data_IF_978053749941
#
_entry.id   IF_978053749941
#
_cell.length_a   1.000
_cell.length_b   1.000
_cell.length_c   1.000
_cell.angle_alpha   90.00
_cell.angle_beta   90.00
_cell.angle_gamma   90.00
#
_symmetry.space_group_name_H-M   'P 1'
#
loop_
_entity.id
_entity.type
_entity.pdbx_description
1 polymer ?
#
# COMPACT_ATOMS: atom_id res chain seq x y z
N UNK A 1 3.72 -17.85 -13.13
CA UNK A 1 2.47 -18.13 -13.63
C UNK A 1 1.60 -17.36 -13.55
N UNK A 2 0.85 -17.06 -14.97
CA UNK A 2 0.12 -15.52 -15.13
C UNK A 2 -0.85 -16.15 -14.48
N UNK A 3 -1.85 -15.04 -13.89
CA UNK A 3 -3.18 -15.54 -12.87
C UNK A 3 -4.11 -14.06 -13.17
N UNK A 4 -5.15 -14.23 -12.75
CA UNK A 4 -6.21 -13.36 -12.43
C UNK A 4 -6.58 -13.06 -11.28
N UNK A 5 -6.65 -11.68 -10.62
CA UNK A 5 -6.75 -11.59 -9.18
C UNK A 5 -8.18 -10.89 -8.98
N UNK A 6 -9.23 -11.46 -8.70
CA UNK A 6 -10.56 -11.24 -8.55
C UNK A 6 -10.91 -10.32 -7.22
N UNK A 7 -11.01 -9.73 -6.78
CA UNK A 7 -11.17 -8.88 -5.46
C UNK A 7 -12.83 -8.31 -5.75
N UNK A 8 -13.62 -8.64 -4.32
CA UNK A 8 -14.67 -8.72 -4.32
C UNK A 8 -14.93 -7.76 -2.78
N UNK A 9 -15.23 -6.99 -2.65
CA UNK A 9 -16.53 -6.32 -1.30
C UNK A 9 -18.16 -5.84 -1.64
N UNK A 10 -18.90 -6.69 -1.33
CA UNK A 10 -20.15 -6.42 -1.06
C UNK A 10 -20.87 -6.22 0.20
N UNK A 11 -22.35 -5.81 0.18
CA UNK A 11 -23.28 -6.48 1.30
C UNK A 11 -23.22 -7.91 1.74
N UNK A 12 -22.86 -8.26 3.21
CA UNK A 12 -23.32 -10.16 3.07
C UNK A 12 -24.50 -10.20 2.52
N UNK A 13 -24.59 -11.33 2.03
CA UNK A 13 -25.70 -12.55 1.75
C UNK A 13 -25.65 -13.82 1.72
N UNK A 14 -26.73 -14.81 1.12
CA UNK A 14 -26.67 -16.40 1.06
C UNK A 14 -26.24 -16.15 -0.80
N UNK A 15 -25.22 -17.07 -1.07
CA UNK A 15 -25.29 -17.35 -2.34
C UNK A 15 -24.35 -16.68 -3.13
N UNK A 16 -23.22 -15.69 -2.29
CA UNK A 16 -22.49 -14.44 -3.22
C UNK A 16 -21.26 -15.91 -3.59
N UNK A 17 -20.66 -16.91 -2.69
CA UNK A 17 -19.52 -17.79 -2.80
C UNK A 17 -20.13 -18.70 -3.69
N UNK A 18 -21.20 -19.20 -3.59
CA UNK A 18 -21.96 -20.45 -4.94
C UNK A 18 -21.85 -19.41 -6.36
N UNK A 19 -22.33 -18.10 -6.50
CA UNK A 19 -22.25 -17.73 -7.66
C UNK A 19 -21.51 -17.46 -8.31
N UNK A 20 -20.11 -16.57 -7.81
CA UNK A 20 -19.00 -16.58 -7.92
C UNK A 20 -18.14 -17.87 -8.76
N UNK A 21 -18.44 -18.87 -7.85
CA UNK A 21 -17.57 -20.06 -8.16
C UNK A 21 -18.41 -20.91 -8.84
N UNK A 22 -19.60 -21.16 -8.91
CA UNK A 22 -19.83 -21.52 -9.95
C UNK A 22 -19.67 -20.56 -11.67
N UNK A 23 -19.90 -19.33 -11.79
CA UNK A 23 -18.79 -18.47 -12.54
C UNK A 23 -17.80 -18.87 -12.96
N UNK A 24 -16.87 -19.30 -12.07
CA UNK A 24 -15.85 -19.62 -12.86
C UNK A 24 -15.67 -20.97 -13.53
N UNK A 25 -16.43 -21.60 -12.30
CA UNK A 25 -16.13 -23.36 -12.75
C UNK A 25 -16.97 -23.40 -14.06
N UNK A 26 -18.02 -22.54 -14.70
CA UNK A 26 -18.97 -22.45 -15.93
C UNK A 26 -18.14 -22.41 -16.95
N UNK A 27 -17.04 -21.43 -16.72
CA UNK A 27 -15.95 -20.96 -17.61
C UNK A 27 -14.45 -21.66 -17.83
N UNK A 28 -14.30 -23.22 -16.48
CA UNK A 28 -13.25 -24.18 -16.55
C UNK A 28 -12.22 -23.05 -15.66
N UNK A 29 -12.77 -22.12 -15.13
CA UNK A 29 -11.78 -21.35 -14.65
C UNK A 29 -11.20 -21.87 -13.04
N UNK A 30 -9.47 -22.15 -13.21
CA UNK A 30 -8.63 -22.92 -12.05
C UNK A 30 -8.67 -21.44 -10.72
N UNK A 31 -9.06 -21.96 -10.09
CA UNK A 31 -8.74 -20.98 -8.75
C UNK A 31 -7.69 -21.85 -7.94
N UNK A 32 -6.68 -20.83 -7.91
CA UNK A 32 -5.11 -21.17 -6.89
C UNK A 32 -5.00 -21.03 -5.68
N UNK A 33 -5.75 -19.96 -5.61
CA UNK A 33 -5.94 -18.80 -4.14
C UNK A 33 -7.70 -18.47 -3.65
N UNK A 34 -8.60 -19.17 -3.01
CA UNK A 34 -9.35 -17.95 -2.48
C UNK A 34 -9.47 -17.87 -0.35
N UNK A 35 -9.85 -16.56 -0.42
CA UNK A 35 -9.85 -15.93 0.54
C UNK A 35 -11.39 -15.20 0.93
N UNK A 36 -12.14 -15.41 1.87
CA UNK A 36 -13.19 -15.27 2.34
C UNK A 36 -13.46 -14.75 3.37
N UNK A 37 -13.58 -13.68 4.19
CA UNK A 37 -14.06 -12.97 4.93
C UNK A 37 -15.66 -12.93 5.25
N UNK A 38 -16.51 -12.63 6.32
CA UNK A 38 -17.42 -12.08 6.24
C UNK A 38 -17.52 -11.05 7.65
N UNK A 39 -17.56 -9.98 7.39
CA UNK A 39 -17.75 -8.88 8.72
C UNK A 39 -18.99 -8.90 9.22
N UNK A 40 -19.28 -9.61 10.14
CA UNK A 40 -20.44 -9.60 11.05
C UNK A 40 -20.99 -8.07 11.61
N UNK A 41 -20.01 -7.19 11.79
CA UNK A 41 -20.16 -5.53 12.72
C UNK A 41 -20.34 -4.62 11.31
N UNK A 42 -20.24 -4.97 10.27
CA UNK A 42 -20.90 -4.06 9.12
C UNK A 42 -21.95 -4.50 8.66
N UNK A 43 -21.77 -6.06 8.39
CA UNK A 43 -22.60 -6.98 7.17
C UNK A 43 -22.07 -6.92 6.12
N UNK A 44 -20.91 -7.19 5.75
CA UNK A 44 -19.92 -6.98 4.43
C UNK A 44 -19.22 -8.18 4.43
N UNK A 45 -19.42 -8.33 3.34
CA UNK A 45 -18.67 -9.45 2.55
C UNK A 45 -17.36 -9.18 1.68
N UNK A 46 -16.06 -9.90 1.87
CA UNK A 46 -15.02 -9.71 1.56
C UNK A 46 -14.76 -11.31 0.30
N UNK A 47 -13.86 -10.97 -0.49
CA UNK A 47 -13.38 -12.61 -1.06
C UNK A 47 -12.35 -11.70 -2.17
N UNK A 48 -11.21 -12.89 -2.27
CA UNK A 48 -10.01 -12.71 -3.09
C UNK A 48 -9.87 -13.88 -3.75
N UNK A 49 -9.69 -13.91 -4.69
CA UNK A 49 -9.64 -15.46 -6.08
C UNK A 49 -8.77 -15.27 -6.78
N UNK A 50 -7.52 -16.01 -6.68
CA UNK A 50 -6.14 -16.05 -7.82
C UNK A 50 -6.76 -17.30 -8.81
N UNK A 51 -6.95 -17.17 -9.86
CA UNK A 51 -7.20 -18.00 -11.10
C UNK A 51 -6.16 -17.86 -11.99
N UNK A 52 -5.80 -18.94 -12.05
CA UNK A 52 -5.18 -19.44 -13.50
C UNK A 52 -5.78 -18.62 -14.92
N UNK A 53 -4.76 -17.59 -15.30
CA UNK A 53 -5.03 -17.05 -16.93
C UNK A 53 -5.62 -17.85 -18.08
N UNK A 54 -4.54 -19.44 -18.14
CA UNK A 54 -4.43 -19.97 -18.95
C UNK A 54 -5.32 -21.36 -18.94
N UNK A 55 -6.69 -21.51 -17.71
CA UNK A 55 -7.72 -22.04 -17.73
C UNK A 55 -8.98 -21.10 -18.30
N UNK A 56 -8.73 -19.89 -17.67
CA UNK A 56 -10.01 -19.14 -18.69
C UNK A 56 -10.35 -19.52 -20.16
N UNK A 57 -11.13 -19.27 -20.85
CA UNK A 57 -11.42 -19.39 -22.53
C UNK A 57 -11.56 -18.04 -23.12
N UNK A 58 -11.17 -17.04 -21.98
CA UNK A 58 -11.24 -15.42 -22.39
C UNK A 58 -10.09 -14.63 -21.97
N UNK A 59 -10.00 -13.66 -22.13
CA UNK A 59 -9.05 -12.21 -21.39
C UNK A 59 -9.85 -11.28 -20.79
N UNK A 60 -8.92 -10.52 -19.72
CA UNK A 60 -9.28 -9.85 -18.77
C UNK A 60 -10.98 -9.43 -19.10
N UNK A 61 -10.85 -8.59 -19.91
CA UNK A 61 -11.96 -7.42 -20.72
C UNK A 61 -13.27 -8.47 -20.86
N UNK A 62 -13.65 -9.45 -21.84
CA UNK A 62 -14.35 -10.26 -21.54
C UNK A 62 -15.01 -10.83 -20.59
N UNK A 63 -14.03 -11.29 -19.50
CA UNK A 63 -14.16 -11.94 -18.32
C UNK A 63 -14.56 -10.55 -17.07
N UNK A 64 -14.52 -9.17 -17.62
CA UNK A 64 -15.02 -7.88 -16.53
C UNK A 64 -16.55 -7.94 -17.70
N UNK A 65 -16.63 -7.98 -18.58
CA UNK A 65 -18.14 -8.39 -19.08
C UNK A 65 -18.77 -9.32 -18.84
N UNK A 66 -18.61 -10.57 -18.88
CA UNK A 66 -19.05 -11.95 -18.35
C UNK A 66 -19.31 -11.71 -17.08
N UNK A 67 -18.75 -11.30 -16.31
CA UNK A 67 -19.05 -11.36 -14.73
C UNK A 67 -19.81 -10.33 -14.35
N UNK A 68 -20.12 -8.97 -15.37
CA UNK A 68 -20.27 -7.70 -14.67
C UNK A 68 -22.29 -8.11 -14.20
N UNK A 69 -22.85 -9.02 -14.76
CA UNK A 69 -24.02 -9.42 -14.16
C UNK A 69 -24.30 -9.95 -13.10
N UNK A 70 -23.43 -10.68 -12.83
CA UNK A 70 -23.22 -11.18 -11.48
C UNK A 70 -23.17 -9.83 -10.22
N UNK A 71 -21.85 -9.00 -10.39
CA UNK A 71 -21.60 -8.51 -9.68
C UNK A 71 -22.81 -7.63 -9.17
N UNK A 72 -23.97 -6.89 -10.43
CA UNK A 72 -24.95 -6.25 -10.43
C UNK A 72 -25.70 -6.69 -9.53
N UNK A 73 -25.90 -7.94 -9.77
CA UNK A 73 -26.88 -8.74 -9.05
C UNK A 73 -26.59 -8.81 -7.44
N UNK A 74 -25.54 -8.72 -7.22
CA UNK A 74 -24.94 -8.52 -5.74
C UNK A 74 -24.54 -7.43 -5.15
N UNK A 75 -25.01 -6.22 -5.92
CA UNK A 75 -24.62 -4.78 -5.77
C UNK A 75 -22.86 -4.87 -5.30
N UNK A 76 -21.56 -5.97 -6.01
CA UNK A 76 -20.53 -5.83 -5.59
C UNK A 76 -19.73 -4.52 -6.30
N UNK A 77 -18.99 -4.03 -4.99
CA UNK A 77 -17.55 -3.44 -6.04
C UNK A 77 -16.27 -4.07 -5.90
N UNK A 78 -16.05 -4.33 -6.99
CA UNK A 78 -15.35 -5.35 -7.65
C UNK A 78 -14.08 -5.12 -8.39
N UNK A 79 -12.54 -5.87 -8.69
CA UNK A 79 -12.14 -5.55 -9.79
C UNK A 79 -11.68 -6.98 -10.10
N UNK A 80 -10.87 -6.64 -11.06
CA UNK A 80 -9.82 -8.12 -11.54
C UNK A 80 -8.53 -7.62 -12.20
N UNK A 81 -7.51 -8.01 -11.89
CA UNK A 81 -5.82 -7.61 -12.15
C UNK A 81 -5.35 -8.60 -12.92
N UNK A 82 -4.72 -8.46 -13.56
CA UNK A 82 -3.66 -9.99 -14.94
C UNK A 82 -2.34 -9.36 -14.13
N UNK A 83 -1.71 -10.27 -13.57
CA UNK A 83 -0.38 -10.31 -12.71
C UNK A 83 0.72 -10.45 -13.85
N UNK A 84 0.21 -10.50 -15.17
CA UNK A 84 1.44 -10.20 -16.17
C UNK A 84 1.76 -8.69 -16.11
N UNK A 85 0.84 -7.79 -15.54
CA UNK A 85 1.25 -6.42 -15.74
C UNK A 85 1.23 -5.81 -14.35
N UNK A 86 2.57 -5.45 -14.34
CA UNK A 86 3.31 -4.89 -12.84
C UNK A 86 2.54 -3.54 -12.81
N UNK A 87 2.28 -3.09 -11.61
CA UNK A 87 2.08 -1.81 -11.01
C UNK A 87 2.83 -1.22 -11.11
N UNK A 88 2.80 -0.13 -11.65
CA UNK A 88 3.82 2.05 -11.34
C UNK A 88 3.82 2.21 -10.36
N UNK A 89 4.84 2.27 -9.55
CA UNK A 89 5.04 2.49 -7.99
C UNK A 89 6.14 4.15 -8.50
N UNK A 90 5.50 5.04 -7.76
CA UNK A 90 6.67 6.29 -7.45
C UNK A 90 6.88 6.38 -5.82
N UNK A 91 8.12 6.40 -6.25
CA UNK A 91 8.28 6.18 -4.53
C UNK A 91 9.20 7.85 -3.87
N UNK A 92 8.62 8.32 -2.88
CA UNK A 92 9.22 9.30 -2.38
C UNK A 92 9.65 9.44 -1.03
N UNK A 93 10.81 10.28 -0.58
CA UNK A 93 11.58 10.10 0.62
C UNK A 93 12.14 11.76 0.65
N UNK A 94 12.89 11.71 1.76
CA UNK A 94 13.24 12.90 2.32
C UNK A 94 14.80 12.25 2.78
N UNK A 95 15.27 12.90 3.90
CA UNK A 95 16.66 12.45 4.00
C UNK A 95 17.05 10.83 4.95
N UNK A 96 16.37 10.53 5.25
CA UNK A 96 16.46 9.20 5.85
C UNK A 96 16.38 8.09 4.78
N UNK A 97 16.80 7.09 4.68
CA UNK A 97 17.80 5.98 3.35
C UNK A 97 16.90 5.22 4.19
N UNK A 98 16.21 4.44 5.75
CA UNK A 98 16.69 3.04 5.28
C UNK A 98 15.27 2.19 4.45
N UNK A 99 14.19 3.43 4.81
CA UNK A 99 12.71 2.36 3.96
C UNK A 99 13.33 2.56 2.64
N UNK A 100 13.55 3.22 1.75
CA UNK A 100 13.73 3.73 0.48
C UNK A 100 15.12 2.58 -0.05
N UNK A 101 15.94 2.43 0.61
CA UNK A 101 17.37 1.14 0.33
C UNK A 101 16.38 -0.22 0.65
N UNK A 102 15.75 -0.58 1.82
CA UNK A 102 14.68 -1.73 1.55
C UNK A 102 13.91 -2.07 0.28
N UNK A 103 13.29 -1.42 -0.01
CA UNK A 103 12.47 -1.34 -0.66
C UNK A 103 13.22 -1.52 -1.88
N UNK A 104 14.08 -0.87 -2.56
CA UNK A 104 14.77 -0.50 -3.63
C UNK A 104 15.94 -1.94 -3.54
N UNK A 105 16.34 -2.32 -2.84
CA UNK A 105 16.78 -3.96 -2.62
C UNK A 105 15.93 -4.72 -3.03
N UNK A 106 14.71 -4.63 -2.33
CA UNK A 106 13.49 -5.93 -2.66
C UNK A 106 13.15 -6.20 -3.89
N UNK A 107 12.58 -5.15 -4.56
CA UNK A 107 12.81 -4.99 -5.99
C UNK A 107 14.10 -5.74 -6.68
N UNK A 108 15.05 -4.93 -6.46
CA UNK A 108 16.02 -5.84 -7.10
C UNK A 108 15.91 -6.95 -7.05
N UNK A 109 15.64 -7.62 -6.29
CA UNK A 109 15.84 -8.66 -5.74
C UNK A 109 14.68 -9.18 -6.01
N UNK A 110 13.61 -8.97 -6.72
CA UNK A 110 12.30 -9.52 -7.01
C UNK A 110 11.19 -10.06 -6.09
N UNK A 111 11.55 -9.18 -4.74
CA UNK A 111 10.31 -9.78 -3.97
C UNK A 111 9.14 -8.73 -4.28
N UNK A 112 9.56 -7.58 -4.53
CA UNK A 112 8.27 -7.16 -5.07
C UNK A 112 7.84 -7.11 -6.47
N UNK A 113 7.04 -7.34 -6.70
CA UNK A 113 6.81 -7.41 -7.96
C UNK A 113 6.15 -6.11 -8.83
N UNK A 114 6.73 -4.97 -9.39
CA UNK A 114 6.38 -3.74 -9.35
C UNK A 114 7.11 -3.46 -10.26
N UNK A 115 7.10 -2.19 -10.68
CA UNK A 115 7.83 -1.53 -12.15
C UNK A 115 8.20 -0.21 -10.78
N UNK A 116 9.40 0.51 -10.34
CA UNK A 116 9.61 1.38 -9.89
C UNK A 116 9.72 2.39 -10.74
N UNK A 117 8.89 3.35 -11.30
CA UNK A 117 8.93 3.97 -12.51
C UNK A 117 9.80 5.61 -11.96
N UNK A 118 9.75 6.01 -10.70
CA UNK A 118 10.75 7.03 -10.12
C UNK A 118 10.55 7.01 -8.89
N UNK A 119 11.82 8.32 -8.26
CA UNK A 119 11.99 8.42 -6.82
C UNK A 119 11.38 10.05 -7.16
N UNK A 120 10.97 10.56 -5.74
CA UNK A 120 10.38 11.69 -5.99
C UNK A 120 11.27 12.09 -4.61
N UNK A 121 11.84 13.61 -4.42
CA UNK A 121 12.75 13.40 -3.10
C UNK A 121 12.74 15.40 -2.76
N UNK A 122 12.17 15.41 -1.47
CA UNK A 122 12.27 16.99 -1.17
C UNK A 122 14.08 17.78 -0.57
N UNK A 123 15.38 16.35 -0.82
CA UNK A 123 16.36 16.43 -0.89
C UNK A 123 17.29 16.08 -1.97
N UNK A 124 18.59 15.97 -1.92
CA UNK A 124 19.31 15.48 -2.53
C UNK A 124 20.09 14.56 -2.21
N UNK A 125 19.78 14.43 -0.99
CA UNK A 125 20.80 13.37 -0.27
C UNK A 125 20.82 12.08 -1.01
N UNK A 126 19.68 11.01 -1.20
CA UNK A 126 19.65 9.75 -1.96
C UNK A 126 19.63 9.32 -2.96
N UNK A 127 19.98 10.64 -3.79
CA UNK A 127 20.28 10.39 -5.90
C UNK A 127 20.93 9.48 -6.17
N UNK A 128 22.32 9.24 -5.37
CA UNK A 128 23.47 8.44 -5.85
C UNK A 128 22.97 6.87 -5.95
N UNK A 129 21.93 6.88 -4.66
CA UNK A 129 21.94 4.98 -3.98
C UNK A 129 20.50 5.06 -5.07
N UNK A 130 19.89 5.69 -5.26
CA UNK A 130 18.89 5.61 -6.91
C UNK A 130 19.12 5.27 -7.97
N UNK A 131 19.57 6.34 -8.26
CA UNK A 131 20.19 6.23 -9.80
C UNK A 131 21.24 4.87 -9.97
N UNK A 132 22.13 4.56 -8.93
CA UNK A 132 22.92 3.06 -8.88
C UNK A 132 21.44 2.19 -9.44
N UNK A 133 20.91 1.93 -9.19
CA UNK A 133 19.47 1.10 -9.50
C UNK A 133 19.38 1.15 -10.80
N UNK A 134 19.57 2.51 -11.74
CA UNK A 134 19.18 2.75 -13.37
C UNK A 134 17.40 3.49 -13.17
N UNK A 135 17.02 3.86 -11.60
CA UNK A 135 15.68 4.75 -11.69
C UNK A 135 15.66 6.32 -11.78
N UNK A 136 14.92 7.03 -12.41
CA UNK A 136 15.37 8.46 -12.25
C UNK A 136 14.74 8.73 -10.44
N UNK A 137 15.46 9.63 -10.78
CA UNK A 137 15.41 10.54 -9.67
C UNK A 137 15.31 12.27 -9.49
N UNK A 138 14.13 12.52 -8.68
CA UNK A 138 13.84 13.68 -9.02
C UNK A 138 13.96 14.22 -7.86
N UNK A 139 14.72 15.93 -8.16
CA UNK A 139 14.57 16.51 -6.67
C UNK A 139 13.78 17.90 -6.50
N UNK A 140 12.61 17.67 -5.66
CA UNK A 140 11.99 18.87 -5.88
C UNK A 140 11.77 19.57 -4.58
N UNK A 141 12.54 20.31 -3.92
CA UNK A 141 12.61 20.90 -2.81
C UNK A 141 11.07 21.74 -2.01
N UNK A 142 10.91 21.52 -0.91
CA UNK A 142 9.73 21.77 -0.83
C UNK A 142 10.16 22.90 1.07
N UNK A 143 9.46 23.95 0.75
CA UNK A 143 9.78 25.10 1.76
C UNK A 143 8.51 25.61 2.31
N UNK A 144 8.32 26.84 3.01
CA UNK A 144 6.77 27.59 3.56
C UNK A 144 6.93 28.82 2.00
N UNK A 145 7.80 29.12 1.79
CA UNK A 145 7.46 29.89 0.40
C UNK A 145 7.18 29.18 -0.83
N UNK A 146 7.29 28.02 -0.95
CA UNK A 146 7.47 27.20 -2.06
C UNK A 146 6.40 25.91 -2.80
N UNK A 147 5.54 26.06 -1.11
CA UNK A 147 5.02 24.39 -1.03
C UNK A 147 3.92 24.36 -2.14
N UNK A 148 3.62 25.67 -2.80
CA UNK A 148 2.06 25.39 -3.68
C UNK A 148 2.87 24.60 -4.88
N UNK A 149 3.67 25.45 -5.30
CA UNK A 149 4.44 25.13 -7.21
C UNK A 149 5.36 23.70 -7.03
N UNK A 150 5.86 23.30 -5.70
CA UNK A 150 6.39 22.24 -5.42
C UNK A 150 5.80 20.87 -5.35
N UNK A 151 4.66 21.24 -5.12
CA UNK A 151 3.39 19.99 -5.04
C UNK A 151 2.75 19.62 -6.21
N UNK A 152 2.32 21.48 -7.05
CA UNK A 152 2.18 21.25 -8.33
C UNK A 152 3.14 19.82 -9.39
N UNK A 153 4.39 20.45 -8.82
CA UNK A 153 5.65 19.62 -10.28
C UNK A 153 5.72 18.42 -9.52
N UNK A 154 5.75 18.00 -7.95
CA UNK A 154 4.91 16.52 -7.62
C UNK A 154 3.93 16.04 -8.49
N UNK A 155 3.30 16.33 -8.58
CA UNK A 155 1.84 15.65 -8.85
C UNK A 155 2.10 15.86 -10.56
N UNK A 156 2.50 16.86 -11.08
CA UNK A 156 2.65 16.50 -12.25
C UNK A 156 3.58 15.33 -12.61
N UNK A 157 4.84 15.08 -11.98
CA UNK A 157 5.55 14.19 -11.87
C UNK A 157 4.90 12.56 -11.90
N UNK A 158 4.19 12.29 -10.76
CA UNK A 158 3.03 11.45 -10.69
C UNK A 158 2.25 10.67 -11.82
N UNK A 159 1.72 11.98 -12.48
CA UNK A 159 1.21 11.97 -13.60
C UNK A 159 1.89 11.36 -14.79
N UNK A 160 3.25 11.83 -14.97
CA UNK A 160 4.18 11.76 -15.99
C UNK A 160 4.33 10.53 -16.26
N UNK A 161 4.51 9.62 -15.05
CA UNK A 161 4.66 8.68 -14.94
C UNK A 161 4.14 7.46 -14.52
N UNK A 162 2.73 7.96 -15.25
CA UNK A 162 1.72 7.00 -14.77
C UNK A 162 1.27 6.17 -13.58
N UNK A 163 1.39 6.91 -12.62
CA UNK A 163 2.01 5.83 -11.60
C UNK A 163 0.44 5.21 -10.88
N UNK A 164 0.44 4.16 -10.43
CA UNK A 164 -0.82 3.35 -10.16
C UNK A 164 -0.77 3.57 -8.30
N UNK A 165 0.53 3.32 -7.81
CA UNK A 165 0.84 3.55 -6.33
C UNK A 165 2.14 4.29 -6.23
N UNK A 166 1.56 5.48 -5.00
CA UNK A 166 2.45 5.94 -4.57
C UNK A 166 2.81 5.95 -3.21
N UNK A 167 4.36 5.68 -3.04
CA UNK A 167 4.74 5.49 -1.43
C UNK A 167 6.12 6.66 -0.82
N UNK A 168 5.37 6.81 0.63
CA UNK A 168 5.87 7.80 1.44
C UNK A 168 6.88 6.82 1.78
N UNK A 169 8.39 6.66 1.45
CA UNK A 169 9.21 5.92 1.94
C UNK A 169 9.81 6.85 3.35
N UNK A 170 9.34 7.72 4.43
CA UNK A 170 9.85 8.52 4.97
C UNK A 170 9.59 10.21 4.43
N UNK A 171 9.05 9.88 3.74
CA UNK A 171 8.45 11.37 2.88
C UNK A 171 8.09 12.40 4.05
N UNK A 172 8.60 13.45 4.80
CA UNK A 172 9.00 14.10 5.92
C UNK A 172 8.02 15.50 5.34
N UNK A 173 6.48 15.05 4.03
CA UNK A 173 6.01 16.82 4.24
C UNK A 173 4.50 16.11 4.02
N UNK A 174 3.59 16.94 4.61
CA UNK A 174 2.15 16.34 4.02
C UNK A 174 1.79 16.93 3.00
N UNK A 175 0.79 15.95 2.07
CA UNK A 175 0.56 15.95 1.38
C UNK A 175 -0.82 16.84 1.03
N UNK A 176 -0.40 17.70 -0.27
CA UNK A 176 -2.18 18.46 -0.27
C UNK A 176 -3.34 17.36 -0.41
N UNK A 177 -4.34 17.64 0.27
CA UNK A 177 -5.48 16.97 -0.12
C UNK A 177 -5.85 16.78 -1.49
N UNK A 178 -6.05 17.78 -2.47
CA UNK A 178 -6.35 17.28 -3.75
C UNK A 178 -5.14 16.07 -4.28
N UNK A 179 -4.19 15.88 -4.00
CA UNK A 179 -2.87 14.55 -4.22
C UNK A 179 -3.76 13.65 -3.39
N UNK A 180 -4.34 13.75 -2.16
CA UNK A 180 -4.88 12.36 -1.35
C UNK A 180 -5.94 11.92 -1.87
N UNK A 181 -6.99 13.30 -2.71
CA UNK A 181 -8.45 12.73 -2.98
C UNK A 181 -7.92 12.03 -4.39
N UNK A 182 -7.04 12.21 -5.12
CA UNK A 182 -6.98 12.02 -6.55
C UNK A 182 -6.38 10.69 -6.67
N UNK A 183 -5.97 10.28 -5.53
CA UNK A 183 -4.70 8.77 -5.33
C UNK A 183 -5.59 7.93 -4.34
N UNK A 184 -6.74 8.29 -3.58
CA UNK A 184 -7.33 7.16 -2.87
C UNK A 184 -7.16 6.30 -2.64
N UNK A 185 -6.46 5.54 -1.87
CA UNK A 185 -6.15 3.92 -1.05
C UNK A 185 -4.95 3.29 -2.23
N UNK A 186 -4.74 4.64 -3.05
CA UNK A 186 -3.34 4.41 -3.91
C UNK A 186 -2.10 4.81 -3.54
N UNK A 187 -2.03 5.60 -2.27
CA UNK A 187 -1.34 6.16 -1.61
C UNK A 187 -0.67 5.63 -0.44
N UNK A 188 -0.02 5.48 0.04
CA UNK A 188 0.93 4.43 1.37
C UNK A 188 2.08 5.24 2.06
N UNK A 189 1.87 5.40 3.64
CA UNK A 189 3.21 5.95 3.67
C UNK A 189 3.23 5.22 4.83
N UNK A 190 4.67 4.97 5.47
CA UNK A 190 4.79 4.29 7.11
C UNK A 190 5.26 5.57 7.76
N UNK A 191 4.31 5.56 9.24
CA UNK A 191 4.13 6.50 10.06
C UNK A 191 5.08 5.31 11.53
N UNK A 192 5.94 6.46 12.04
CA UNK A 192 7.13 5.58 12.70
C UNK A 192 6.43 5.77 14.54
N UNK A 193 5.40 5.15 14.22
CA UNK A 193 4.88 4.76 15.98
C UNK A 193 3.28 3.82 15.26
N UNK A 194 3.22 3.19 16.68
CA UNK A 194 2.15 2.56 16.44
C UNK A 194 0.99 3.44 16.66
N UNK A 195 0.23 3.05 15.51
CA UNK A 195 -1.17 4.27 15.62
C UNK A 195 -2.13 3.87 16.55
N UNK A 196 -3.16 4.76 17.11
CA UNK A 196 -3.42 6.07 17.03
C UNK A 196 -2.07 6.26 18.18
N UNK A 197 -1.85 5.79 18.88
CA UNK A 197 -0.64 6.17 19.95
C UNK A 197 0.81 6.72 19.41
N UNK A 198 1.54 7.99 20.26
CA UNK A 198 2.30 9.01 20.01
C UNK A 198 1.99 9.59 18.55
N UNK A 199 0.92 10.16 18.03
CA UNK A 199 0.87 11.31 17.19
C UNK A 199 1.60 12.12 17.07
N UNK A 200 2.22 13.01 15.95
CA UNK A 200 3.11 14.24 15.83
C UNK A 200 4.49 13.70 15.64
N UNK A 201 5.45 14.81 16.17
CA UNK A 201 6.73 14.84 16.04
C UNK A 201 7.63 14.34 17.33
N UNK A 202 8.66 13.56 16.84
CA UNK A 202 9.48 12.49 17.83
C UNK A 202 9.08 11.76 18.37
N UNK A 203 8.37 10.61 18.41
CA UNK A 203 7.75 9.35 18.75
C UNK A 203 8.53 8.81 19.79
N UNK A 204 10.29 8.17 19.12
CA UNK A 204 10.62 7.82 20.27
C UNK A 204 11.40 8.34 21.48
N UNK A 205 11.16 10.02 21.57
CA UNK A 205 11.40 11.00 22.69
C UNK A 205 10.12 10.41 23.73
N UNK A 206 9.41 10.70 23.14
CA UNK A 206 7.76 10.73 23.77
C UNK A 206 7.69 9.44 24.40
N UNK A 207 7.93 8.43 23.62
CA UNK A 207 8.06 6.40 24.10
C UNK A 207 8.89 6.70 25.38
N UNK A 208 9.79 7.30 25.02
CA UNK A 208 11.56 7.45 26.02
C UNK A 208 10.77 7.63 27.48
N UNK A 209 9.96 9.20 27.44
CA UNK A 209 9.39 9.69 28.28
C UNK A 209 8.53 9.26 29.11
N UNK A 210 7.63 8.53 28.43
CA UNK A 210 6.68 7.76 29.07
C UNK A 210 6.80 6.05 29.77
N UNK A 211 8.20 5.70 29.32
CA UNK A 211 8.50 4.26 30.12
C UNK A 211 7.85 3.01 29.06
N UNK A 212 7.17 3.34 27.89
CA UNK A 212 6.83 2.45 27.45
C UNK A 212 7.52 1.38 27.20
N UNK A 213 7.12 -0.13 26.82
CA UNK A 213 7.80 -1.24 27.30
C UNK A 213 7.51 -2.38 25.30
N UNK A 214 6.89 -1.38 24.50
CA UNK A 214 6.80 -1.19 23.19
C UNK A 214 6.83 0.07 22.40
N UNK A 215 7.83 -0.22 20.87
CA UNK A 215 7.49 0.90 20.15
C UNK A 215 6.97 -0.06 18.89
N UNK A 216 6.90 0.44 17.68
CA UNK A 216 6.38 0.02 16.08
C UNK A 216 5.97 1.13 15.54
N UNK A 217 5.84 0.71 14.06
CA UNK A 217 5.29 1.37 13.02
C UNK A 217 4.54 1.24 12.68
N UNK A 218 3.16 1.90 11.55
CA UNK A 218 2.33 1.50 11.03
C UNK A 218 2.02 2.16 9.74
N UNK A 219 2.09 0.74 8.94
CA UNK A 219 1.95 1.71 7.31
C UNK A 219 0.15 1.50 7.43
N UNK A 220 -0.22 2.49 6.53
CA UNK A 220 -1.72 2.90 6.53
C UNK A 220 -1.69 3.68 5.04
N UNK A 221 -3.00 3.84 4.19
CA UNK A 221 -2.89 4.81 3.39
C UNK A 221 -3.52 6.00 3.80
N UNK A 222 -2.76 6.97 3.34
CA UNK A 222 -2.98 8.06 3.02
C UNK A 222 -4.01 8.89 3.07
N UNK A 223 -4.88 9.89 3.53
CA UNK A 223 -5.98 10.17 3.78
C UNK A 223 -5.84 11.82 3.68
N UNK A 224 -6.67 12.55 3.77
CA UNK A 224 -6.78 14.52 4.00
C UNK A 224 -6.41 14.62 5.47
N UNK A 225 -6.73 13.46 6.16
CA UNK A 225 -6.72 13.83 7.81
C UNK A 225 -5.07 13.16 8.34
N UNK A 226 -4.41 14.29 8.92
CA UNK A 226 -2.78 13.24 8.82
C UNK A 226 -2.73 12.22 9.96
N UNK A 227 -2.56 10.94 9.38
CA UNK A 227 -2.37 9.73 10.25
C UNK A 227 -3.38 8.86 10.10
N UNK A 228 -4.40 9.47 9.73
CA UNK A 228 -5.48 8.78 10.46
C UNK A 228 -6.49 7.76 9.45
N UNK A 229 -5.59 7.75 7.98
CA UNK A 229 -6.25 6.63 6.93
C UNK A 229 -5.83 5.22 7.42
N UNK A 230 -6.75 4.81 6.81
CA UNK A 230 -7.16 2.92 6.93
C UNK A 230 -5.33 2.08 6.84
N UNK A 231 -5.60 1.62 7.94
CA UNK A 231 -3.97 0.67 8.59
C UNK A 231 -3.82 -0.54 7.68
N UNK A 232 -3.17 -0.40 7.13
CA UNK A 232 -2.62 -1.94 6.12
C UNK A 232 -2.31 -3.03 6.94
N UNK A 233 -0.71 -2.45 7.61
CA UNK A 233 -0.01 -3.59 8.58
C UNK A 233 1.00 -2.71 9.35
N UNK A 234 0.89 -3.05 10.78
CA UNK A 234 1.90 -2.48 12.00
C UNK A 234 2.41 -4.11 12.32
N UNK A 235 3.92 -3.33 13.21
CA UNK A 235 4.17 -4.04 13.61
C UNK A 235 4.88 -3.42 14.71
N UNK A 236 5.34 -4.18 16.08
CA UNK A 236 6.49 -3.86 17.32
C UNK A 236 7.16 -4.16 17.50
N UNK A 237 8.21 -3.79 18.61
CA UNK A 237 9.15 -4.28 18.92
C UNK A 237 9.25 -4.06 20.29
N UNK A 238 9.71 -4.76 21.42
CA UNK A 238 9.94 -4.80 22.97
C UNK A 238 11.20 -3.89 22.80
N UNK A 239 10.91 -2.93 23.81
CA UNK A 239 12.43 -1.98 24.39
C UNK A 239 12.26 -2.37 26.22
N UNK A 240 13.42 -1.65 26.67
CA UNK A 240 13.45 -2.08 28.33
C UNK A 240 14.02 -0.49 28.58
N UNK A 241 14.02 -0.90 29.94
CA UNK A 241 14.45 0.88 30.82
C UNK A 241 16.12 0.96 30.49
N UNK A 242 16.69 -0.10 30.07
CA UNK A 242 18.05 0.03 29.63
C UNK A 242 18.57 0.58 28.21
N UNK A 243 17.34 0.47 27.23
CA UNK A 243 17.51 1.28 25.67
C UNK A 243 17.58 2.41 25.80
N UNK A 244 18.58 3.05 25.50
CA UNK A 244 18.39 4.55 24.84
C UNK A 244 17.57 4.98 24.03
N UNK A 245 17.06 6.64 24.00
CA UNK A 245 16.52 6.79 22.83
C UNK A 245 17.28 6.13 21.30
N UNK A 246 18.29 6.30 20.92
CA UNK A 246 19.16 5.78 19.98
C UNK A 246 19.24 4.72 19.82
N UNK A 247 19.24 3.54 20.82
CA UNK A 247 18.49 2.02 20.39
C UNK A 247 17.45 1.98 20.08
N UNK A 248 16.16 2.94 20.77
CA UNK A 248 15.11 2.56 20.27
C UNK A 248 14.47 3.22 18.87
N UNK A 249 15.40 4.48 18.17
CA UNK A 249 15.43 4.74 16.61
C UNK A 249 16.01 4.02 15.97
N UNK A 250 16.90 3.29 16.30
CA UNK A 250 17.23 1.87 15.21
C UNK A 250 16.57 0.93 15.17
N UNK A 251 16.40 0.26 16.26
CA UNK A 251 14.71 -0.90 16.28
C UNK A 251 13.69 -0.03 15.55
N UNK A 252 13.67 1.11 15.85
CA UNK A 252 12.31 1.49 15.42
C UNK A 252 12.88 1.60 13.77
N UNK A 253 13.39 1.87 13.24
CA UNK A 253 14.06 1.68 12.11
C UNK A 253 13.83 0.57 11.26
N UNK A 254 14.00 -0.33 11.90
CA UNK A 254 13.87 -1.82 11.60
C UNK A 254 12.86 -2.19 11.28
N UNK A 255 12.14 -2.10 12.62
CA UNK A 255 10.04 -2.55 12.21
C UNK A 255 9.96 -1.49 10.87
N UNK A 256 10.09 -0.17 10.72
CA UNK A 256 9.83 0.74 9.72
C UNK A 256 9.60 0.09 8.16
N UNK A 257 11.00 0.04 7.90
CA UNK A 257 11.21 -1.35 7.03
C UNK A 257 10.51 -2.39 7.04
N UNK A 258 10.40 -3.33 7.40
CA UNK A 258 9.55 -4.34 7.30
C UNK A 258 8.14 -3.99 7.29
N UNK A 259 7.54 -3.37 8.05
CA UNK A 259 6.03 -2.76 8.11
C UNK A 259 5.58 -2.16 6.68
N UNK A 260 6.66 -1.41 6.04
CA UNK A 260 6.47 -0.52 4.75
C UNK A 260 6.56 -1.49 3.77
N UNK A 261 7.95 -2.52 3.77
CA UNK A 261 7.68 -3.37 2.87
C UNK A 261 6.28 -4.97 2.56
N UNK A 262 6.44 -4.81 3.99
CA UNK A 262 4.96 -5.54 3.90
C UNK A 262 3.83 -5.21 3.56
N UNK A 263 3.18 -3.68 3.55
CA UNK A 263 1.96 -3.28 3.32
C UNK A 263 2.07 -2.87 2.07
N UNK A 264 3.18 -2.44 1.50
CA UNK A 264 3.44 -2.43 -0.11
C UNK A 264 2.95 -3.62 -0.75
N UNK A 265 4.07 -4.77 -0.47
CA UNK A 265 3.28 -6.31 -0.94
C UNK A 265 1.86 -6.42 -1.24
N UNK A 266 1.34 -6.39 0.23
CA UNK A 266 -0.28 -6.54 0.56
C UNK A 266 -1.24 -5.71 -0.43
N UNK A 267 -0.11 -4.43 -1.15
CA UNK A 267 -1.29 -4.19 -2.06
C UNK A 267 -0.96 -4.13 -3.81
N UNK A 268 0.41 -4.38 -3.92
CA UNK A 268 0.53 -5.12 -4.63
C UNK A 268 -0.05 -6.37 -5.57
N UNK A 269 -0.22 -7.01 -4.88
CA UNK A 269 -0.88 -8.44 -4.72
C UNK A 269 -2.15 -8.23 -4.41
N UNK A 270 -2.88 -7.12 -4.24
CA UNK A 270 -4.24 -6.95 -4.26
C UNK A 270 -4.96 -7.75 -2.76
N UNK A 271 -4.56 -7.71 -1.95
CA UNK A 271 -4.70 -8.30 -0.89
C UNK A 271 -5.49 -7.45 0.20
N UNK A 272 -5.44 -6.07 -0.15
CA UNK A 272 -5.68 -5.08 0.49
C UNK A 272 -7.28 -4.86 0.25
N UNK A 273 -8.27 -4.95 1.12
CA UNK A 273 -9.37 -4.56 0.78
C UNK A 273 -9.84 -3.36 2.02
N UNK A 274 -10.20 -2.33 1.21
CA UNK A 274 -10.85 -0.96 2.35
C UNK A 274 -12.01 -0.68 2.49
N UNK A 275 -12.41 -0.63 3.20
CA UNK A 275 -14.19 -0.71 3.88
C UNK A 275 -14.22 0.22 5.30
N UNK A 276 -14.68 1.52 4.59
CA UNK A 276 -14.72 2.49 5.71
C UNK A 276 -12.74 3.27 6.38
N UNK A 277 -12.90 3.26 7.59
CA UNK A 277 -11.37 3.22 7.20
C UNK A 277 -10.86 2.19 8.48
N UNK A 278 -11.09 1.23 7.89
CA UNK A 278 -10.46 -0.21 8.03
C UNK A 278 -9.98 -0.91 6.74
N UNK A 279 -9.40 -1.64 7.40
CA UNK A 279 -9.00 -2.94 5.62
C UNK A 279 -9.03 -4.45 5.97
N UNK A 280 -9.38 -5.21 5.67
CA UNK A 280 -9.21 -6.70 5.44
C UNK A 280 -7.97 -6.88 4.55
N UNK A 281 -7.08 -7.84 5.01
CA UNK A 281 -5.97 -8.18 4.70
C UNK A 281 -5.75 -9.93 4.77
N UNK A 282 -5.73 -10.12 3.21
CA UNK A 282 -6.14 -11.73 3.35
C UNK A 282 -4.49 -12.06 2.94
#
# INVERSE_FOLDING_TARGET
MRTFRLVIACPDRVGIVAQVSNFLASHNGWITEASHHSDNQSGWFFMRHEIRADSLPFGIEAFREAFAPIAEAFSMDWRITDTAQKKRVVLMASRESHCLADLLHRWHSDELDCEISCVISNHDDLRSMVEWHGIPYYHVPVNPQNKEPAFAEVSRLVKQHDAEVVVLARYMQILPPALCSEYAHKVINIHHSFLPSFVGAKPYHQASMRGVKLIGATCHYVTEELDAGPIIEQDVVRVSHSDSIEDMVRFGRDVEKMVLARGLRYHLEDRVLVHGNKTVVF
#
